data_IF_755435175124
#
_entry.id   IF_755435175124
#
_cell.length_a   1.000
_cell.length_b   1.000
_cell.length_c   1.000
_cell.angle_alpha   90.00
_cell.angle_beta   90.00
_cell.angle_gamma   90.00
#
_symmetry.space_group_name_H-M   'P 1'
#
loop_
_entity.id
_entity.type
_entity.pdbx_description
1 polymer ?
#
# COMPACT_ATOMS: atom_id res chain seq x y z
N UNK A 1 14.22 8.44 -62.03
CA UNK A 1 15.78 9.00 -61.44
C UNK A 1 15.62 8.83 -59.90
N UNK A 2 15.35 7.30 -59.18
CA UNK A 2 14.84 7.46 -57.83
C UNK A 2 15.24 6.91 -57.10
N UNK A 3 16.42 6.07 -57.34
CA UNK A 3 17.27 5.16 -56.72
C UNK A 3 17.79 5.59 -55.53
N UNK A 4 18.57 6.37 -55.32
CA UNK A 4 19.68 6.81 -53.75
C UNK A 4 18.22 7.16 -53.35
N UNK A 5 17.26 7.77 -53.44
CA UNK A 5 16.13 8.44 -52.54
C UNK A 5 15.33 7.00 -51.88
N UNK A 6 15.38 6.22 -52.50
CA UNK A 6 14.93 4.73 -51.34
C UNK A 6 15.38 4.05 -51.16
N UNK A 7 16.63 4.10 -51.38
CA UNK A 7 17.86 3.77 -50.14
C UNK A 7 18.24 4.46 -48.99
N UNK A 8 18.24 5.80 -48.74
CA UNK A 8 18.37 6.30 -47.51
C UNK A 8 16.66 6.05 -47.18
N UNK A 9 15.57 6.12 -47.32
CA UNK A 9 14.56 5.84 -46.92
C UNK A 9 14.52 4.65 -46.01
N UNK A 10 14.69 3.46 -47.04
CA UNK A 10 15.03 2.67 -46.19
C UNK A 10 15.74 2.24 -45.49
N UNK A 11 17.07 3.01 -44.82
CA UNK A 11 18.03 2.92 -43.68
C UNK A 11 17.67 3.87 -42.44
N UNK A 12 16.57 4.38 -42.78
CA UNK A 12 16.26 5.53 -41.88
C UNK A 12 14.90 4.76 -41.13
N UNK A 13 13.86 4.22 -41.92
CA UNK A 13 13.15 3.15 -41.75
C UNK A 13 13.32 2.17 -40.75
N UNK A 14 14.73 1.50 -41.31
CA UNK A 14 15.72 0.21 -40.49
C UNK A 14 16.06 0.40 -39.22
N UNK A 15 16.38 2.01 -39.15
CA UNK A 15 16.96 2.56 -37.86
C UNK A 15 15.77 3.04 -36.70
N UNK A 16 14.64 3.38 -37.72
CA UNK A 16 13.52 4.13 -36.31
C UNK A 16 12.85 2.70 -35.90
N UNK A 17 12.86 1.28 -36.88
CA UNK A 17 12.33 0.10 -36.48
C UNK A 17 13.32 -0.57 -35.52
N UNK A 18 14.34 0.18 -35.66
CA UNK A 18 15.08 -0.83 -34.79
C UNK A 18 14.97 0.10 -33.20
N UNK A 19 14.93 1.79 -33.67
CA UNK A 19 14.81 1.94 -31.85
C UNK A 19 13.46 2.08 -31.31
N UNK A 20 12.02 1.91 -32.43
CA UNK A 20 10.97 0.74 -31.61
C UNK A 20 11.17 -0.08 -31.35
N UNK A 21 11.96 -1.01 -32.03
CA UNK A 21 12.01 -2.52 -31.29
C UNK A 21 12.13 -2.07 -29.91
N UNK A 22 13.47 -1.62 -29.33
CA UNK A 22 14.48 -1.54 -28.36
C UNK A 22 13.48 -0.84 -27.45
N UNK A 23 12.32 -0.36 -27.53
CA UNK A 23 11.76 0.32 -26.51
C UNK A 23 10.43 -0.95 -26.28
N UNK A 24 9.73 -0.80 -27.21
CA UNK A 24 8.66 -1.66 -27.26
C UNK A 24 8.87 -3.07 -27.41
N UNK A 25 9.38 -3.93 -27.95
CA UNK A 25 10.13 -5.22 -27.31
C UNK A 25 9.80 -5.66 -25.99
N UNK A 26 10.44 -5.30 -25.15
CA UNK A 26 10.60 -5.99 -23.72
C UNK A 26 8.69 -5.69 -23.41
N UNK A 27 8.44 -4.19 -23.65
CA UNK A 27 7.00 -4.47 -22.74
C UNK A 27 6.13 -5.15 -23.72
N UNK A 28 6.22 -5.70 -24.93
CA UNK A 28 5.04 -6.64 -25.22
C UNK A 28 5.27 -8.08 -24.86
N UNK A 29 6.89 -7.96 -24.89
CA UNK A 29 7.27 -9.55 -23.82
C UNK A 29 6.65 -10.17 -22.64
N UNK A 30 7.32 -8.77 -21.31
CA UNK A 30 6.23 -8.51 -20.51
C UNK A 30 4.99 -8.75 -20.23
N UNK A 31 4.09 -8.53 -21.52
CA UNK A 31 2.43 -8.42 -21.25
C UNK A 31 2.24 -10.02 -21.69
N UNK A 32 2.71 -10.69 -22.70
CA UNK A 32 2.50 -11.63 -22.96
C UNK A 32 2.85 -12.86 -22.16
N UNK A 33 4.42 -12.60 -21.81
CA UNK A 33 4.79 -13.33 -20.89
C UNK A 33 3.86 -13.51 -19.33
N UNK A 34 3.02 -12.41 -18.95
CA UNK A 34 2.34 -12.00 -17.64
C UNK A 34 1.27 -12.82 -17.94
N UNK A 35 0.02 -12.42 -18.83
CA UNK A 35 -1.10 -12.75 -19.54
C UNK A 35 -1.48 -13.78 -20.43
N UNK A 36 -0.30 -14.32 -21.05
CA UNK A 36 -0.51 -15.41 -22.03
C UNK A 36 -0.14 -16.75 -21.49
N UNK A 37 1.38 -16.66 -20.83
CA UNK A 37 2.36 -17.91 -20.05
C UNK A 37 2.08 -18.47 -19.35
N UNK A 38 0.97 -18.02 -18.41
CA UNK A 38 0.78 -18.47 -16.58
C UNK A 38 2.14 -17.87 -16.19
N UNK A 39 2.91 -17.50 -16.46
CA UNK A 39 4.41 -17.69 -15.79
C UNK A 39 4.72 -16.39 -14.95
N UNK A 40 3.86 -16.41 -13.74
CA UNK A 40 4.06 -15.73 -12.69
C UNK A 40 5.21 -15.64 -11.57
N UNK A 41 5.87 -14.93 -11.47
CA UNK A 41 6.90 -14.94 -10.53
C UNK A 41 5.95 -15.44 -9.42
N UNK A 42 6.25 -16.32 -8.65
CA UNK A 42 5.07 -16.48 -6.92
C UNK A 42 6.35 -15.87 -6.48
N UNK A 43 7.44 -15.30 -6.49
CA UNK A 43 8.09 -14.55 -4.96
C UNK A 43 7.22 -13.26 -4.63
N UNK A 44 6.40 -13.46 -3.79
CA UNK A 44 6.04 -12.25 -3.27
C UNK A 44 7.04 -11.86 -2.29
N UNK A 45 7.44 -10.42 -2.39
CA UNK A 45 8.36 -9.55 -1.23
C UNK A 45 7.60 -8.98 -0.31
N UNK A 46 6.01 -9.75 0.29
CA UNK A 46 5.00 -9.55 1.24
C UNK A 46 5.35 -10.03 2.12
N UNK A 47 6.16 -9.55 3.53
CA UNK A 47 6.25 -10.39 4.33
C UNK A 47 4.99 -10.47 5.46
N UNK A 48 3.35 -10.35 4.85
CA UNK A 48 2.26 -10.75 5.58
C UNK A 48 1.71 -11.87 5.39
N UNK A 49 1.29 -12.78 5.99
CA UNK A 49 0.56 -13.90 5.83
C UNK A 49 -0.88 -13.11 5.19
N UNK A 50 -1.61 -13.54 4.09
CA UNK A 50 -3.06 -13.07 4.13
C UNK A 50 -4.00 -14.05 4.76
N UNK A 51 -4.70 -13.62 5.25
CA UNK A 51 -5.89 -14.40 5.71
C UNK A 51 -7.40 -15.23 4.94
N UNK A 52 -6.69 -16.50 4.51
CA UNK A 52 -7.74 -16.62 3.74
C UNK A 52 -8.62 -17.96 4.01
N UNK A 53 -9.40 -18.11 4.12
CA UNK A 53 -10.99 -16.78 3.65
C UNK A 53 -11.03 -15.90 5.06
N UNK A 54 -11.37 -14.43 4.25
CA UNK A 54 -11.82 -13.71 5.26
C UNK A 54 -12.36 -13.81 6.67
N UNK A 55 -12.09 -13.65 7.96
CA UNK A 55 -13.42 -14.19 8.80
C UNK A 55 -13.96 -13.00 9.49
N UNK A 56 -14.77 -12.47 9.29
CA UNK A 56 -15.84 -11.82 9.86
C UNK A 56 -15.08 -11.16 11.43
N UNK A 57 -14.47 -9.96 12.17
CA UNK A 57 -14.30 -9.70 13.42
C UNK A 57 -15.77 -9.93 14.22
N UNK A 58 -15.40 -10.78 15.48
CA UNK A 58 -16.25 -10.70 15.98
C UNK A 58 -16.70 -9.21 16.96
N UNK A 59 -18.30 -9.06 17.25
CA UNK A 59 -18.26 -7.65 18.50
C UNK A 59 -17.69 -7.60 19.51
N UNK A 60 -16.52 -6.72 19.30
CA UNK A 60 -15.50 -5.89 19.85
C UNK A 60 -15.45 -5.03 20.84
N UNK A 61 -15.29 -4.77 22.18
CA UNK A 61 -16.07 -3.37 22.85
C UNK A 61 -14.03 -3.05 22.92
N UNK A 62 -13.69 -1.86 22.48
CA UNK A 62 -12.70 -1.25 22.65
C UNK A 62 -12.42 -0.08 23.93
N UNK A 63 -12.12 -0.19 24.86
CA UNK A 63 -11.98 1.17 25.83
C UNK A 63 -11.60 1.88 25.79
N UNK A 64 -11.47 3.30 25.75
CA UNK A 64 -11.23 4.80 25.04
C UNK A 64 -9.95 4.60 26.64
N UNK A 65 -8.80 5.18 25.65
CA UNK A 65 -7.52 5.49 26.88
C UNK A 65 -8.21 6.56 27.76
N UNK A 66 -8.59 6.59 29.32
CA UNK A 66 -8.96 7.62 29.71
C UNK A 66 -10.32 7.06 30.88
N UNK A 67 -10.91 6.08 30.22
CA UNK A 67 -12.23 5.04 30.98
C UNK A 67 -13.43 5.63 30.09
N UNK A 68 -13.34 6.45 29.02
CA UNK A 68 -14.58 6.94 28.27
C UNK A 68 -15.08 5.64 27.65
N UNK A 69 -16.50 5.82 27.84
CA UNK A 69 -17.62 4.50 26.91
C UNK A 69 -17.02 4.52 25.40
N UNK A 70 -16.82 2.89 25.56
CA UNK A 70 -16.10 2.56 24.11
C UNK A 70 -17.10 3.04 23.10
N UNK A 71 -16.61 3.56 21.72
CA UNK A 71 -17.53 4.58 20.77
C UNK A 71 -18.79 3.51 20.48
N UNK A 72 -19.79 3.87 20.00
CA UNK A 72 -20.95 3.30 19.76
C UNK A 72 -20.69 2.49 18.47
N UNK A 73 -20.64 1.21 18.01
CA UNK A 73 -20.65 0.71 16.85
C UNK A 73 -19.36 -0.57 16.75
N UNK A 74 -19.64 -1.31 15.62
CA UNK A 74 -18.56 -2.12 15.13
C UNK A 74 -16.91 -1.73 15.02
N UNK A 75 -16.26 -1.78 16.21
CA UNK A 75 -14.90 -1.06 15.20
C UNK A 75 -14.57 -1.58 14.52
N UNK A 76 -13.94 -0.53 13.02
CA UNK A 76 -13.12 -0.82 12.10
C UNK A 76 -14.30 -0.95 10.61
N UNK A 77 -15.59 -0.40 10.87
CA UNK A 77 -16.21 -0.68 9.91
C UNK A 77 -16.29 0.68 8.81
N UNK A 78 -16.39 0.52 7.91
CA UNK A 78 -16.58 1.45 6.51
C UNK A 78 -15.36 1.95 6.20
N UNK A 79 -14.04 1.56 6.90
CA UNK A 79 -12.97 1.98 6.70
C UNK A 79 -12.10 1.09 6.43
N UNK A 80 -10.96 0.93 5.47
CA UNK A 80 -9.92 0.32 5.88
C UNK A 80 -8.94 0.56 7.25
N UNK A 81 -8.71 -0.65 7.71
CA UNK A 81 -7.77 -0.42 8.75
C UNK A 81 -7.09 -0.76 9.12
N UNK A 82 -5.55 -0.02 9.75
CA UNK A 82 -4.42 -0.59 9.80
C UNK A 82 -4.14 -0.04 11.09
N UNK A 83 -3.85 -1.83 12.09
CA UNK A 83 -4.07 -1.93 13.20
C UNK A 83 -2.75 -1.90 13.54
N UNK A 84 -1.69 -1.80 14.63
CA UNK A 84 -0.82 -1.74 15.46
C UNK A 84 -1.16 -2.43 17.00
N UNK A 85 -0.74 -3.35 17.17
CA UNK A 85 -0.93 -4.05 18.85
C UNK A 85 0.47 -3.96 19.75
N UNK A 86 0.32 -3.52 20.61
CA UNK A 86 1.29 -3.49 21.49
C UNK A 86 1.69 -3.02 22.85
N UNK A 87 2.66 -2.38 23.80
CA UNK A 87 2.18 -2.10 25.08
C UNK A 87 1.82 -0.94 24.70
N UNK A 88 1.39 -0.46 25.71
CA UNK A 88 1.11 1.18 25.98
C UNK A 88 2.02 2.44 25.91
N UNK A 89 3.21 2.00 26.69
CA UNK A 89 4.30 2.22 26.91
C UNK A 89 4.56 3.00 25.82
N UNK A 90 4.71 2.13 24.74
CA UNK A 90 5.15 2.24 23.39
C UNK A 90 6.59 2.65 23.18
N UNK A 91 7.10 1.77 23.00
CA UNK A 91 9.49 1.30 22.90
C UNK A 91 9.22 2.17 21.72
N UNK A 92 10.47 2.15 21.35
CA UNK A 92 10.94 2.62 19.92
C UNK A 92 11.03 1.76 18.88
N UNK A 93 10.82 0.26 18.84
CA UNK A 93 9.55 -0.12 17.83
C UNK A 93 8.29 -0.04 17.18
N UNK A 94 7.58 0.37 18.62
CA UNK A 94 6.85 0.86 17.95
C UNK A 94 6.19 2.01 18.01
N UNK A 95 6.89 3.51 18.39
CA UNK A 95 7.52 4.33 18.02
C UNK A 95 7.63 4.17 16.53
N UNK A 96 8.09 4.11 15.80
CA UNK A 96 8.95 3.44 14.53
C UNK A 96 7.83 2.68 13.57
N UNK A 97 6.99 1.91 13.90
CA UNK A 97 6.06 1.65 13.47
C UNK A 97 4.56 2.58 13.61
N UNK A 98 4.35 2.86 14.45
CA UNK A 98 2.87 4.39 14.31
C UNK A 98 3.95 5.64 13.30
N UNK A 99 5.42 5.50 13.24
CA UNK A 99 5.57 6.62 12.21
C UNK A 99 5.36 6.35 10.67
N UNK A 100 5.52 4.47 10.43
CA UNK A 100 5.90 4.15 9.45
C UNK A 100 4.10 4.18 8.66
N UNK A 101 3.33 3.77 9.70
CA UNK A 101 1.97 3.75 9.87
C UNK A 101 1.52 5.56 9.21
N UNK A 102 1.88 6.45 9.91
CA UNK A 102 1.43 7.99 9.30
C UNK A 102 2.17 8.17 7.62
N UNK A 103 3.14 7.62 7.56
CA UNK A 103 4.12 7.51 6.01
C UNK A 103 2.91 7.24 5.28
N UNK A 104 2.60 6.03 5.40
CA UNK A 104 1.88 4.98 4.70
C UNK A 104 0.26 5.77 4.34
N UNK A 105 -0.26 6.40 5.14
CA UNK A 105 -1.18 7.25 5.28
C UNK A 105 -1.07 8.54 4.11
N UNK A 106 0.10 8.82 4.46
CA UNK A 106 0.13 10.30 4.10
C UNK A 106 0.31 9.88 2.54
N UNK A 107 1.44 8.88 1.70
CA UNK A 107 1.63 8.31 0.51
C UNK A 107 0.33 7.96 -0.14
N UNK A 108 -0.82 8.21 0.43
CA UNK A 108 -1.80 7.65 0.00
C UNK A 108 -2.59 8.66 -0.76
N UNK A 109 -2.22 9.64 -0.09
CA UNK A 109 -2.83 11.05 -1.21
C UNK A 109 -4.41 11.44 -0.50
N UNK A 110 -5.20 11.50 -1.99
CA UNK A 110 -6.93 11.13 -1.92
C UNK A 110 -7.14 10.62 -0.94
N UNK A 111 -6.92 8.99 -1.28
CA UNK A 111 -7.47 8.01 -0.60
C UNK A 111 -7.16 8.15 0.61
N UNK A 112 -5.73 8.86 1.47
CA UNK A 112 -5.74 9.13 3.02
C UNK A 112 -6.94 8.78 3.88
N UNK A 113 -8.34 9.26 3.47
CA UNK A 113 -9.57 9.35 4.16
C UNK A 113 -10.29 8.11 4.11
N UNK A 114 -9.52 7.08 3.17
CA UNK A 114 -10.12 5.87 3.35
C UNK A 114 -9.31 4.79 4.29
N UNK A 115 -8.38 5.12 4.94
CA UNK A 115 -7.84 4.49 5.40
C UNK A 115 -7.55 5.16 7.10
N UNK A 116 -7.63 4.51 7.81
CA UNK A 116 -7.60 4.84 9.20
C UNK A 116 -6.47 4.27 10.14
N UNK A 117 -5.82 4.68 11.00
CA UNK A 117 -4.91 4.40 12.08
C UNK A 117 -5.42 4.14 13.17
N UNK A 118 -4.95 2.36 13.67
CA UNK A 118 -5.28 2.24 15.04
C UNK A 118 -4.28 1.84 15.62
N UNK A 119 -3.92 2.10 16.89
CA UNK A 119 -2.94 1.64 18.32
C UNK A 119 -4.16 1.27 19.06
N UNK A 120 -3.56 -0.56 19.40
CA UNK A 120 -4.00 -1.43 20.11
C UNK A 120 -3.39 -1.16 22.00
N UNK A 121 -3.25 -0.89 22.60
CA UNK A 121 -2.51 -1.13 23.72
C UNK A 121 -2.80 -1.86 24.52
N UNK A 122 -2.14 -3.35 24.46
CA UNK A 122 -2.08 -4.41 25.87
C UNK A 122 -2.22 -4.37 27.38
N UNK A 123 -1.93 -3.16 27.71
CA UNK A 123 -2.01 -2.83 29.06
C UNK A 123 -0.43 -1.37 29.32
N UNK A 124 -0.45 -1.17 30.23
CA UNK A 124 0.36 -0.12 30.43
C UNK A 124 0.46 1.23 29.99
N UNK A 125 -0.79 1.70 30.64
CA UNK A 125 -1.36 2.94 29.41
C UNK A 125 -1.19 4.52 30.03
N UNK A 126 -0.92 5.39 29.78
CA UNK A 126 -0.26 5.71 27.94
C UNK A 126 0.32 7.20 27.76
N UNK A 127 1.72 7.01 27.29
CA UNK A 127 2.21 8.04 26.22
C UNK A 127 0.91 8.45 25.63
N UNK A 128 0.28 9.57 26.08
CA UNK A 128 -0.97 10.03 25.47
C UNK A 128 -0.12 11.15 24.62
N UNK A 129 0.80 11.86 25.00
CA UNK A 129 1.78 12.99 23.62
C UNK A 129 1.64 12.13 22.36
N UNK A 130 2.08 11.25 22.48
CA UNK A 130 2.23 10.61 20.80
C UNK A 130 0.98 10.23 20.24
N UNK A 131 0.02 9.67 21.31
CA UNK A 131 -1.49 9.23 20.66
C UNK A 131 -2.47 10.15 20.68
N UNK A 132 -1.81 11.55 20.77
CA UNK A 132 -3.01 12.90 20.93
C UNK A 132 -4.06 12.73 19.50
N UNK A 133 -5.14 13.25 19.61
CA UNK A 133 -6.19 13.18 18.34
C UNK A 133 -5.08 14.00 17.49
N UNK A 134 -4.83 13.45 15.83
CA UNK A 134 -4.25 14.57 14.62
C UNK A 134 -5.81 15.12 14.33
N UNK A 135 -5.44 16.08 15.19
CA UNK A 135 -6.78 17.28 14.83
C UNK A 135 -6.71 17.20 13.11
N UNK A 136 -7.82 16.85 12.69
CA UNK A 136 -8.50 16.67 11.24
C UNK A 136 -8.58 18.24 10.65
N UNK A 137 -7.91 18.48 10.50
CA UNK A 137 -7.66 19.49 9.77
C UNK A 137 -8.12 19.79 8.17
N UNK A 138 -9.82 19.61 8.58
CA UNK A 138 -10.29 19.30 7.38
C UNK A 138 -10.80 21.03 6.52
#
# INVERSE_FOLDING_TARGET
MNTPARALRARNLRTLAGLAALFLLPLVMAFFTYYCTGWRPAGHVNHGVLITPARPLPPIRLPQPGGGAAPHGTPFRGHWSLVYVGNGACDSACRRALYVMRQTRLALNNDMTRLRRVFLGSGECCARELLGPEEFAG
#
